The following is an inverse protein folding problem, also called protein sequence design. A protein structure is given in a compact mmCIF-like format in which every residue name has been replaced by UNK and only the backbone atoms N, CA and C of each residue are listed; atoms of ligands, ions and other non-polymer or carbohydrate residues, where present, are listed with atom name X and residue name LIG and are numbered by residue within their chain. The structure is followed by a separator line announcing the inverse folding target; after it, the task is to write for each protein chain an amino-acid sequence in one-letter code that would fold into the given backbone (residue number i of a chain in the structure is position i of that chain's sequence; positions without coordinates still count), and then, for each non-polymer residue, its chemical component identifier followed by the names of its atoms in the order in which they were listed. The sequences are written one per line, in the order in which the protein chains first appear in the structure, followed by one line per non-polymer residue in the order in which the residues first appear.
data_IF_533107152384
#
_entry.id   IF_533107152384
#
_cell.length_a   1.000
_cell.length_b   1.000
_cell.length_c   1.000
_cell.angle_alpha   90.00
_cell.angle_beta   90.00
_cell.angle_gamma   90.00
#
_symmetry.space_group_name_H-M   'P 1'
#
loop_
_entity.id
_entity.type
_entity.pdbx_description
1 polymer ?
#
# COMPACT_ATOMS: atom_id res chain seq x y z
N UNK A 1 23.42 30.74 2.81
CA UNK A 1 22.30 30.80 3.17
C UNK A 1 20.76 29.89 2.96
N UNK A 2 20.89 28.79 3.33
CA UNK A 2 20.09 27.74 3.26
C UNK A 2 18.22 28.35 3.56
N UNK A 3 17.82 28.61 2.96
CA UNK A 3 16.18 28.72 2.82
C UNK A 3 15.74 27.96 4.02
N UNK A 4 15.43 27.89 5.16
CA UNK A 4 14.61 27.47 6.27
C UNK A 4 13.39 27.14 5.80
N UNK A 5 12.67 25.64 5.45
CA UNK A 5 11.47 25.99 4.77
C UNK A 5 10.18 26.89 5.58
N UNK A 6 9.37 27.94 5.51
CA UNK A 6 8.80 28.46 6.02
C UNK A 6 7.63 27.78 6.64
N UNK A 7 7.56 27.57 7.94
CA UNK A 7 6.38 26.46 8.18
C UNK A 7 5.34 26.62 7.93
N UNK A 8 4.17 25.95 7.22
CA UNK A 8 2.91 25.67 6.77
C UNK A 8 2.25 26.60 7.72
N UNK A 9 1.72 27.70 7.35
CA UNK A 9 0.55 28.50 8.37
C UNK A 9 -0.61 27.26 8.38
N UNK A 10 -1.21 27.56 9.69
CA UNK A 10 -2.02 26.40 10.29
C UNK A 10 -3.25 27.64 10.73
N UNK A 11 -3.27 28.74 10.27
CA UNK A 11 -4.23 29.14 10.50
C UNK A 11 -5.75 29.37 9.62
N UNK A 12 -6.07 28.47 8.68
CA UNK A 12 -6.87 27.65 8.16
C UNK A 12 -8.18 27.68 8.67
N UNK A 13 -9.36 28.37 8.95
CA UNK A 13 -10.22 28.28 9.98
C UNK A 13 -11.19 26.62 9.69
N UNK A 14 -10.80 26.35 8.62
CA UNK A 14 -11.24 24.69 8.53
C UNK A 14 -10.33 23.33 9.31
N UNK A 15 -9.20 23.66 9.65
CA UNK A 15 -8.13 23.25 10.25
C UNK A 15 -8.95 22.66 11.46
N UNK A 16 -9.21 23.23 12.59
CA UNK A 16 -9.69 23.71 13.86
C UNK A 16 -11.14 22.76 13.58
N UNK A 17 -11.85 22.62 12.95
CA UNK A 17 -13.61 21.81 12.88
C UNK A 17 -12.61 20.14 12.50
N UNK A 18 -11.71 20.38 12.07
CA UNK A 18 -10.59 18.99 11.63
C UNK A 18 -10.55 18.11 12.34
N UNK A 19 -9.90 18.94 13.63
CA UNK A 19 -9.33 18.70 14.49
C UNK A 19 -10.31 17.84 15.34
N UNK A 20 -11.03 18.88 15.58
CA UNK A 20 -12.56 18.69 16.79
C UNK A 20 -13.43 17.58 16.54
N UNK A 21 -13.60 17.71 15.26
CA UNK A 21 -14.18 16.13 14.50
C UNK A 21 -13.41 14.95 14.23
N UNK A 22 -11.85 14.92 14.76
CA UNK A 22 -11.06 13.95 14.45
C UNK A 22 -11.41 12.83 15.71
N UNK A 23 -11.52 14.37 17.01
CA UNK A 23 -11.24 14.09 18.47
C UNK A 23 -12.29 13.58 19.05
N UNK A 24 -13.72 14.21 18.41
CA UNK A 24 -15.35 13.35 18.46
C UNK A 24 -15.18 12.04 18.15
N UNK A 25 -14.82 11.67 16.94
CA UNK A 25 -14.98 10.25 16.27
C UNK A 25 -13.78 9.59 16.98
N UNK A 26 -12.66 9.19 17.40
CA UNK A 26 -11.99 8.67 17.78
C UNK A 26 -11.07 8.30 19.05
N UNK A 27 -10.58 7.01 19.26
CA UNK A 27 -10.31 7.01 20.40
C UNK A 27 -9.77 8.11 21.45
N UNK A 28 -9.23 7.40 23.07
CA UNK A 28 -9.06 8.56 23.52
C UNK A 28 -7.61 8.89 22.97
N UNK A 29 -7.38 10.00 22.75
CA UNK A 29 -5.75 10.75 22.43
C UNK A 29 -4.99 11.51 23.65
N UNK A 30 -4.17 11.17 23.92
CA UNK A 30 -3.58 11.43 25.31
C UNK A 30 -2.16 12.74 24.51
N UNK A 31 -2.41 14.20 25.19
CA UNK A 31 -1.06 14.73 25.15
C UNK A 31 0.55 14.52 24.84
N UNK A 32 0.94 14.72 23.94
CA UNK A 32 2.36 13.84 23.84
C UNK A 32 3.19 14.50 25.15
N UNK A 33 2.95 15.21 25.36
CA UNK A 33 3.94 16.51 26.62
C UNK A 33 3.05 16.34 28.25
N UNK A 34 1.77 16.26 28.26
CA UNK A 34 1.59 15.98 29.88
C UNK A 34 0.53 14.58 29.70
N UNK A 35 0.47 14.27 28.70
CA UNK A 35 -0.60 12.47 28.64
C UNK A 35 -2.16 12.87 29.41
N UNK A 36 -2.61 14.31 29.13
CA UNK A 36 -3.88 14.55 29.78
C UNK A 36 -4.68 14.01 28.29
N UNK A 37 -5.81 14.09 29.07
CA UNK A 37 -6.74 13.16 27.54
C UNK A 37 -7.44 14.40 26.86
N UNK A 38 -7.33 13.99 25.47
CA UNK A 38 -7.73 15.06 24.73
C UNK A 38 -8.84 14.93 24.41
N UNK A 39 -9.85 14.63 25.10
CA UNK A 39 -11.24 14.50 24.73
C UNK A 39 -12.04 15.90 25.37
N UNK A 40 -12.73 16.05 24.13
CA UNK A 40 -13.72 17.43 24.45
C UNK A 40 -12.80 19.11 23.65
N UNK A 41 -12.15 19.05 23.26
CA UNK A 41 -10.78 19.84 23.30
C UNK A 41 -11.73 20.91 21.86
N UNK A 42 -12.29 22.09 22.84
CA UNK A 42 -12.77 22.86 21.92
C UNK A 42 -11.79 24.19 21.00
N UNK A 43 -10.32 23.93 21.59
CA UNK A 43 -9.38 24.71 21.22
C UNK A 43 -8.23 24.12 20.66
N UNK A 44 -7.48 24.60 19.75
CA UNK A 44 -5.94 23.82 19.37
C UNK A 44 -4.86 23.71 20.33
N UNK A 45 -5.41 24.39 21.32
CA UNK A 45 -4.40 24.21 22.52
C UNK A 45 -4.64 23.37 23.49
N UNK A 46 -3.50 22.65 24.21
CA UNK A 46 -4.16 21.74 25.72
C UNK A 46 -4.65 22.47 26.79
N UNK A 47 -5.43 22.43 27.44
CA UNK A 47 -5.77 23.63 28.67
C UNK A 47 -4.81 23.26 29.83
N UNK A 48 -4.21 22.02 30.23
CA UNK A 48 -3.25 21.96 31.32
C UNK A 48 -1.96 22.11 30.43
N UNK A 49 -1.05 22.22 29.56
CA UNK A 49 0.00 22.39 29.45
C UNK A 49 0.43 23.57 28.53
N UNK A 50 -0.78 23.98 27.57
CA UNK A 50 -1.11 25.20 26.99
C UNK A 50 -0.30 24.43 25.40
N UNK A 51 0.19 23.28 25.44
CA UNK A 51 1.13 22.84 23.88
C UNK A 51 -0.16 22.92 22.89
N UNK A 52 0.34 23.61 21.73
CA UNK A 52 -0.61 23.01 20.41
C UNK A 52 -0.30 21.82 19.99
N UNK A 53 -1.49 21.52 19.53
CA UNK A 53 -1.84 20.46 19.16
C UNK A 53 -2.35 20.96 17.74
N UNK A 54 -0.85 20.54 16.74
CA UNK A 54 -1.76 20.14 15.48
C UNK A 54 -1.23 19.03 15.17
N UNK A 55 -3.15 18.47 14.29
CA UNK A 55 -3.02 17.37 13.19
C UNK A 55 -2.03 17.61 12.27
N UNK A 56 -1.46 16.31 12.71
CA UNK A 56 -0.24 16.18 11.38
C UNK A 56 -0.39 14.34 11.10
N UNK A 57 -0.37 14.33 10.03
CA UNK A 57 -0.50 12.96 9.27
C UNK A 57 0.88 12.67 9.27
N UNK A 58 1.01 11.85 10.96
CA UNK A 58 2.15 11.37 10.57
C UNK A 58 2.40 10.10 9.13
N UNK A 59 3.59 10.69 8.46
CA UNK A 59 3.67 9.29 7.37
C UNK A 59 4.19 7.72 8.35
N UNK A 60 3.34 7.21 8.24
CA UNK A 60 3.17 5.84 8.47
C UNK A 60 4.46 5.31 7.90
N UNK A 61 5.81 5.40 8.24
CA UNK A 61 7.08 5.38 7.71
C UNK A 61 7.44 4.02 7.82
N UNK A 62 6.69 2.80 8.12
CA UNK A 62 6.82 1.28 8.57
C UNK A 62 5.99 0.86 7.46
N UNK A 63 4.60 1.65 6.74
CA UNK A 63 3.82 1.22 5.49
C UNK A 63 5.10 1.43 4.20
N UNK A 64 5.12 2.83 4.06
CA UNK A 64 5.91 3.52 3.11
C UNK A 64 6.71 2.06 2.08
N UNK A 65 7.52 1.76 2.51
CA UNK A 65 8.44 0.85 1.91
C UNK A 65 7.88 -0.56 1.98
N UNK A 66 7.47 -0.97 2.77
CA UNK A 66 6.25 -1.89 1.92
C UNK A 66 5.36 -2.22 1.32
N UNK A 67 4.46 -1.16 1.03
CA UNK A 67 3.76 -0.74 -0.01
C UNK A 67 4.23 -0.54 -1.71
N UNK A 68 5.68 0.23 -1.52
CA UNK A 68 6.58 0.56 -2.56
C UNK A 68 7.06 -1.22 -3.18
N UNK A 69 7.61 -1.80 -2.25
CA UNK A 69 7.48 -3.28 -2.64
C UNK A 69 6.90 -4.28 -3.06
N UNK A 70 5.60 -4.15 -2.51
CA UNK A 70 4.51 -4.90 -3.58
C UNK A 70 3.85 -4.18 -4.88
N UNK A 71 4.24 -3.08 -4.62
CA UNK A 71 4.12 -2.05 -5.84
C UNK A 71 5.45 -2.70 -7.20
N UNK A 72 6.43 -2.49 -6.89
CA UNK A 72 7.69 -3.38 -7.50
C UNK A 72 7.33 -4.51 -7.96
N UNK A 73 6.88 -5.83 -6.75
CA UNK A 73 6.96 -6.95 -7.04
C UNK A 73 5.62 -7.31 -7.99
N UNK A 74 4.59 -6.68 -8.36
CA UNK A 74 3.70 -6.59 -9.04
C UNK A 74 3.91 -6.07 -10.46
N UNK A 75 4.37 -4.85 -10.63
CA UNK A 75 5.16 -4.13 -12.08
C UNK A 75 6.02 -5.23 -12.02
N UNK A 76 6.55 -5.91 -11.47
CA UNK A 76 7.78 -6.92 -12.33
C UNK A 76 7.19 -8.28 -13.10
N UNK A 77 6.24 -8.81 -12.08
CA UNK A 77 5.37 -9.96 -12.49
C UNK A 77 5.01 -9.63 -13.91
N UNK A 78 3.91 -8.23 -13.69
CA UNK A 78 3.21 -7.96 -15.33
C UNK A 78 4.03 -7.47 -16.14
N UNK A 79 5.37 -6.94 -15.80
CA UNK A 79 6.33 -6.95 -17.14
C UNK A 79 7.09 -7.76 -17.71
N UNK A 80 7.25 -8.81 -16.78
CA UNK A 80 7.73 -10.15 -17.14
C UNK A 80 6.67 -11.23 -17.83
N UNK A 81 5.13 -11.24 -17.67
CA UNK A 81 4.46 -11.48 -18.49
C UNK A 81 4.04 -11.41 -19.92
N UNK A 82 4.39 -9.76 -20.00
CA UNK A 82 4.28 -9.41 -20.99
C UNK A 82 5.16 -9.46 -22.27
N UNK A 83 6.12 -9.54 -21.38
CA UNK A 83 7.78 -9.87 -22.34
C UNK A 83 7.90 -11.14 -22.46
N UNK A 84 7.06 -11.85 -21.88
CA UNK A 84 7.04 -13.40 -21.93
C UNK A 84 6.16 -13.85 -23.11
N UNK A 85 4.67 -13.14 -23.65
CA UNK A 85 4.40 -13.07 -24.62
C UNK A 85 4.55 -12.73 -25.84
N UNK A 86 5.22 -11.75 -25.64
CA UNK A 86 5.61 -11.10 -27.06
C UNK A 86 7.05 -11.71 -27.57
N UNK A 87 7.86 -12.19 -26.48
CA UNK A 87 8.86 -13.63 -26.85
C UNK A 87 8.45 -14.46 -27.88
N UNK A 88 7.31 -14.99 -26.98
CA UNK A 88 6.52 -16.31 -27.50
C UNK A 88 6.46 -15.80 -29.01
N UNK A 89 5.30 -15.30 -29.47
CA UNK A 89 4.54 -14.51 -30.69
C UNK A 89 5.92 -14.33 -31.58
N UNK A 90 7.47 -13.74 -31.25
CA UNK A 90 8.34 -13.54 -32.33
C UNK A 90 9.31 -15.06 -32.34
N UNK A 91 9.63 -15.91 -31.66
CA UNK A 91 10.35 -17.15 -31.45
C UNK A 91 9.51 -17.93 -31.67
N UNK A 92 7.93 -18.51 -31.61
CA UNK A 92 7.01 -19.39 -31.69
C UNK A 92 6.54 -20.00 -33.10
N UNK A 93 6.71 -20.75 -33.42
CA UNK A 93 6.15 -21.57 -34.43
C UNK A 93 5.30 -22.93 -33.43
N UNK A 94 4.12 -22.88 -33.98
CA UNK A 94 3.01 -23.88 -33.38
C UNK A 94 2.93 -24.54 -31.90
N UNK A 95 4.13 -24.93 -31.89
CA UNK A 95 3.98 -25.79 -30.78
C UNK A 95 3.65 -25.02 -28.94
N UNK A 96 4.12 -23.67 -29.31
CA UNK A 96 4.02 -22.44 -27.77
C UNK A 96 3.42 -22.65 -26.85
N UNK A 97 1.86 -23.18 -26.94
CA UNK A 97 1.08 -23.72 -25.57
C UNK A 97 1.65 -23.81 -24.51
N UNK A 98 2.43 -24.86 -24.53
CA UNK A 98 3.03 -25.97 -23.09
C UNK A 98 4.21 -25.01 -23.11
N UNK A 99 4.70 -24.26 -23.25
CA UNK A 99 6.03 -23.48 -23.26
C UNK A 99 5.18 -22.23 -22.13
N UNK A 100 4.34 -21.74 -22.92
CA UNK A 100 3.92 -20.41 -22.07
C UNK A 100 2.78 -20.66 -20.83
N UNK A 101 2.51 -22.03 -20.67
CA UNK A 101 1.98 -22.34 -19.70
C UNK A 101 2.74 -22.37 -18.59
N UNK A 102 3.92 -23.27 -18.37
CA UNK A 102 4.90 -23.46 -17.67
C UNK A 102 5.54 -22.42 -17.33
N UNK A 103 6.00 -21.74 -17.97
CA UNK A 103 6.88 -20.13 -17.85
C UNK A 103 6.04 -19.44 -17.05
N UNK A 104 4.72 -18.96 -16.98
CA UNK A 104 3.48 -18.82 -16.18
C UNK A 104 2.83 -19.32 -14.70
N UNK A 105 3.41 -20.68 -14.93
CA UNK A 105 3.16 -21.17 -13.35
C UNK A 105 4.52 -21.22 -12.79
N UNK A 106 5.57 -21.08 -13.32
CA UNK A 106 6.96 -20.62 -12.58
C UNK A 106 6.80 -19.48 -12.23
N UNK A 107 6.44 -18.46 -12.87
CA UNK A 107 6.94 -16.90 -12.58
C UNK A 107 5.45 -16.90 -11.10
N UNK A 108 4.10 -17.43 -11.31
CA UNK A 108 3.07 -17.17 -10.42
C UNK A 108 3.81 -17.71 -8.99
N UNK A 109 3.98 -18.57 -9.13
CA UNK A 109 4.44 -19.78 -7.94
C UNK A 109 5.77 -19.13 -7.07
N UNK A 110 6.96 -18.42 -8.21
CA UNK A 110 7.78 -17.54 -7.70
C UNK A 110 7.46 -16.62 -6.73
N UNK A 111 6.37 -15.90 -7.53
CA UNK A 111 5.96 -14.15 -7.01
C UNK A 111 5.06 -15.07 -5.74
N UNK A 112 4.35 -15.78 -5.92
CA UNK A 112 3.23 -16.32 -4.66
C UNK A 112 4.02 -16.98 -3.23
N UNK A 113 5.37 -17.78 -3.42
CA UNK A 113 6.18 -18.00 -2.77
C UNK A 113 6.63 -17.00 -2.08
N UNK A 114 7.54 -16.39 -2.93
CA UNK A 114 8.12 -14.43 -1.97
C UNK A 114 7.05 -13.59 -1.69
N UNK A 115 6.11 -13.99 -2.06
CA UNK A 115 4.67 -12.68 -1.30
C UNK A 115 4.65 -14.00 0.09
N UNK A 116 4.77 -15.37 0.35
CA UNK A 116 4.22 -15.89 1.24
C UNK A 116 5.19 -15.81 2.39
N UNK A 117 6.29 -15.95 2.16
CA UNK A 117 7.49 -15.62 2.95
C UNK A 117 8.34 -14.65 3.09
N UNK A 118 7.74 -13.44 2.31
CA UNK A 118 7.47 -12.00 3.00
C UNK A 118 6.47 -11.58 3.70
N UNK A 119 5.24 -11.67 3.20
CA UNK A 119 4.29 -11.20 4.30
C UNK A 119 4.03 -11.88 5.52
N UNK A 120 4.89 -13.10 5.82
CA UNK A 120 4.89 -13.13 7.67
C UNK A 120 5.31 -11.75 8.38
N UNK A 121 3.97 -10.63 7.91
CA UNK A 121 4.33 -9.19 8.86
C UNK A 121 2.86 -9.46 10.23
N UNK A 122 3.91 -9.28 11.26
CA UNK A 122 2.73 -9.73 12.44
C UNK A 122 1.72 -8.07 12.43
N UNK A 123 1.56 -7.30 12.00
CA UNK A 123 0.36 -6.43 11.66
C UNK A 123 0.19 -5.56 10.45
N UNK A 124 0.02 -6.31 9.07
CA UNK A 124 -0.62 -5.99 8.39
C UNK A 124 -1.93 -6.84 8.32
N UNK A 125 -3.36 -5.34 7.87
CA UNK A 125 -4.54 -5.79 7.82
C UNK A 125 -4.83 -7.48 7.44
N UNK A 126 -5.41 -8.40 7.74
CA UNK A 126 -6.04 -9.74 7.33
C UNK A 126 -6.60 -9.70 5.12
N UNK A 127 -7.61 -8.63 5.34
CA UNK A 127 -8.29 -7.99 4.20
C UNK A 127 -7.37 -7.88 3.08
N UNK A 128 -6.11 -6.90 3.20
CA UNK A 128 -5.04 -6.26 2.13
C UNK A 128 -4.15 -7.95 1.64
N UNK A 129 -3.68 -8.28 2.70
CA UNK A 129 -2.63 -9.57 2.46
C UNK A 129 -4.01 -10.50 1.39
N UNK A 130 -4.68 -10.69 1.90
CA UNK A 130 -6.02 -11.33 1.21
C UNK A 130 -6.35 -10.92 -0.67
N UNK A 131 -6.37 -10.19 -0.41
CA UNK A 131 -6.75 -9.11 -1.94
C UNK A 131 -5.47 -9.18 -2.68
N UNK A 132 -4.29 -8.83 -1.99
CA UNK A 132 -2.92 -9.35 -2.87
C UNK A 132 -2.64 -10.39 -3.33
N UNK A 133 -2.84 -11.47 -2.88
CA UNK A 133 -2.91 -12.94 -2.95
C UNK A 133 -3.89 -13.52 -3.95
N UNK A 134 -4.99 -12.73 -3.67
CA UNK A 134 -6.09 -12.72 -5.04
C UNK A 134 -5.57 -12.54 -6.41
N UNK A 135 -5.24 -10.91 -6.52
CA UNK A 135 -5.19 -10.28 -7.27
C UNK A 135 -3.41 -10.80 -8.14
N UNK A 136 -2.63 -11.35 -7.11
CA UNK A 136 -1.66 -12.18 -7.89
C UNK A 136 -1.88 -13.60 -8.79
N UNK A 137 -3.16 -14.17 -8.17
CA UNK A 137 -3.51 -15.50 -8.88
C UNK A 137 -4.66 -14.90 -10.17
N UNK A 138 -5.32 -14.08 -10.19
CA UNK A 138 -6.43 -14.10 -10.76
C UNK A 138 -5.96 -13.59 -11.88
N UNK A 139 -4.64 -12.75 -12.16
CA UNK A 139 -4.20 -12.41 -13.65
C UNK A 139 -3.64 -13.35 -14.31
N UNK A 140 -2.69 -14.27 -13.78
CA UNK A 140 -2.06 -14.90 -14.92
C UNK A 140 -3.62 -15.84 -15.01
N UNK A 141 -4.15 -16.69 -14.20
CA UNK A 141 -5.13 -17.68 -14.59
C UNK A 141 -6.26 -16.65 -15.78
N UNK A 142 -6.70 -15.75 -16.00
CA UNK A 142 -7.13 -15.29 -17.08
C UNK A 142 -6.54 -15.10 -18.03
N UNK A 143 -5.27 -14.44 -18.49
CA UNK A 143 -4.30 -15.06 -18.94
C UNK A 143 -4.47 -16.14 -19.80
N UNK A 144 -4.27 -16.87 -18.80
CA UNK A 144 -3.94 -18.51 -19.14
C UNK A 144 -5.80 -19.21 -19.81
N UNK A 145 -6.22 -18.39 -19.73
CA UNK A 145 -7.85 -19.15 -19.89
C UNK A 145 -8.50 -17.87 -21.09
N UNK A 146 -7.94 -16.98 -21.49
CA UNK A 146 -7.44 -15.95 -22.51
C UNK A 146 -7.00 -16.82 -23.56
N UNK A 147 -5.71 -17.12 -23.85
CA UNK A 147 -5.14 -17.96 -24.55
C UNK A 147 -5.67 -19.21 -24.67
N UNK A 148 -5.97 -20.01 -23.95
CA UNK A 148 -6.60 -21.26 -23.75
C UNK A 148 -7.85 -21.40 -24.70
N UNK A 149 -8.93 -20.65 -24.96
CA UNK A 149 -9.79 -20.58 -25.60
C UNK A 149 -9.82 -19.67 -27.18
N UNK A 150 -8.85 -19.28 -27.51
CA UNK A 150 -7.72 -18.95 -28.66
C UNK A 150 -7.55 -20.12 -29.70
N UNK A 151 -7.23 -21.34 -28.94
CA UNK A 151 -6.04 -22.35 -29.51
C UNK A 151 -7.17 -23.61 -29.98
#
# INVERSE_FOLDING_TARGET
MTDDPVPPQVDSPGHLDLLIRFLANGEPHHCPRCRYALRELTTDRCPECGTQIALRLAPRRELTWRYLAGLIALSATAGFSILGMLLMMMFGGLDGTSGFATMAAVSTTLTGFWLAGRLRFENACDEIQLTLMFASFAIPAVCFFVVWSTV
#
